data_IF_044464655948
#
_entry.id   IF_044464655948
#
_cell.length_a   1.000
_cell.length_b   1.000
_cell.length_c   1.000
_cell.angle_alpha   90.00
_cell.angle_beta   90.00
_cell.angle_gamma   90.00
#
_symmetry.space_group_name_H-M   'P 1'
#
loop_
_entity.id
_entity.type
_entity.pdbx_description
1 polymer ?
#
# COMPACT_ATOMS: atom_id res chain seq x y z
N UNK A 1 37.93 9.33 6.59
CA UNK A 1 37.42 8.26 5.75
C UNK A 1 36.28 9.38 5.21
N UNK A 2 36.34 9.52 3.42
CA UNK A 2 35.15 10.66 3.02
C UNK A 2 33.57 9.84 3.22
N UNK A 3 32.87 10.68 3.23
CA UNK A 3 31.48 9.83 3.07
C UNK A 3 30.91 10.05 1.94
N UNK A 4 31.15 10.45 0.99
CA UNK A 4 30.93 10.17 -0.53
C UNK A 4 31.46 8.62 -0.77
N UNK A 5 33.00 8.24 -0.50
CA UNK A 5 33.28 6.91 -0.72
C UNK A 5 32.45 5.71 0.12
N UNK A 6 32.30 5.79 1.20
CA UNK A 6 31.35 5.07 2.50
C UNK A 6 29.62 4.79 1.49
N UNK A 7 29.28 6.04 1.01
CA UNK A 7 27.98 6.01 0.55
C UNK A 7 28.09 5.06 -0.67
N UNK A 8 29.23 5.28 -1.87
CA UNK A 8 29.04 4.44 -2.91
C UNK A 8 29.26 2.82 -2.31
N UNK A 9 30.10 2.46 -1.22
CA UNK A 9 30.57 0.98 -1.34
C UNK A 9 29.41 0.36 -0.20
N UNK A 10 28.45 1.27 0.36
CA UNK A 10 26.84 0.38 1.38
C UNK A 10 26.20 0.25 -0.17
N UNK A 11 26.09 1.48 -1.66
CA UNK A 11 24.96 1.19 -2.29
C UNK A 11 25.11 -0.10 -3.17
N UNK A 12 26.55 0.18 -3.65
CA UNK A 12 26.99 -1.30 -4.29
C UNK A 12 26.88 -2.51 -3.59
N UNK A 13 26.99 -2.61 -2.11
CA UNK A 13 26.56 -3.86 -1.53
C UNK A 13 24.99 -4.02 -1.37
N UNK A 14 24.34 -3.19 -0.78
CA UNK A 14 22.88 -3.03 -1.12
C UNK A 14 22.40 -3.88 -2.28
N UNK A 15 22.66 -3.17 -3.60
CA UNK A 15 22.66 -3.83 -5.05
C UNK A 15 23.00 -4.95 -4.88
N UNK A 16 23.89 -5.79 -4.90
CA UNK A 16 24.56 -6.84 -4.68
C UNK A 16 23.87 -7.99 -3.62
N UNK A 17 23.34 -7.56 -2.82
CA UNK A 17 22.43 -8.15 -2.06
C UNK A 17 20.89 -8.23 -2.39
N UNK A 18 20.49 -7.00 -2.60
CA UNK A 18 18.99 -7.15 -3.36
C UNK A 18 19.34 -8.39 -4.98
N UNK A 19 19.97 -8.15 -5.45
CA UNK A 19 20.15 -9.14 -6.45
C UNK A 19 20.23 -10.62 -6.33
N UNK A 20 21.07 -10.82 -5.17
CA UNK A 20 21.34 -12.54 -5.01
C UNK A 20 20.18 -12.64 -4.30
N UNK A 21 19.23 -11.75 -3.63
CA UNK A 21 17.72 -11.81 -2.65
C UNK A 21 17.22 -12.67 -4.02
N UNK A 22 17.32 -11.53 -4.94
CA UNK A 22 16.32 -11.84 -6.31
C UNK A 22 16.32 -13.01 -6.73
N UNK A 23 17.59 -13.29 -7.20
CA UNK A 23 18.06 -14.47 -8.03
C UNK A 23 17.93 -15.77 -7.25
N UNK A 24 17.30 -15.81 -6.03
CA UNK A 24 17.49 -16.69 -4.78
C UNK A 24 15.48 -17.32 -5.50
N UNK A 25 14.79 -16.08 -6.08
CA UNK A 25 13.50 -16.83 -6.08
C UNK A 25 13.06 -16.80 -7.47
N UNK A 26 13.93 -16.05 -8.56
CA UNK A 26 14.08 -16.17 -9.65
C UNK A 26 14.23 -17.20 -10.41
N UNK A 27 14.04 -18.12 -10.66
CA UNK A 27 14.36 -19.82 -11.13
C UNK A 27 13.94 -19.18 -12.40
N UNK A 28 14.81 -20.22 -13.24
CA UNK A 28 14.42 -19.82 -14.80
C UNK A 28 12.51 -20.73 -15.49
N UNK A 29 12.30 -21.49 -14.34
CA UNK A 29 10.95 -21.87 -14.16
C UNK A 29 9.65 -20.18 -13.88
N UNK A 30 10.58 -19.71 -12.93
CA UNK A 30 9.42 -18.69 -12.47
C UNK A 30 9.36 -17.71 -13.84
N UNK A 31 10.93 -17.12 -14.08
CA UNK A 31 11.42 -16.98 -15.83
C UNK A 31 10.29 -16.51 -16.82
N UNK A 32 10.41 -18.39 -17.13
CA UNK A 32 9.14 -18.58 -18.21
C UNK A 32 8.08 -18.79 -18.02
N UNK A 33 7.32 -18.94 -16.95
CA UNK A 33 5.96 -19.19 -16.56
C UNK A 33 5.26 -17.68 -16.22
N UNK A 34 6.16 -16.91 -15.21
CA UNK A 34 5.83 -15.21 -14.87
C UNK A 34 6.03 -14.16 -15.69
N UNK A 35 7.12 -14.13 -15.42
CA UNK A 35 7.69 -12.80 -16.27
C UNK A 35 7.72 -12.66 -17.67
N UNK A 36 7.67 -13.92 -18.45
CA UNK A 36 7.75 -14.10 -19.90
C UNK A 36 6.35 -13.80 -20.35
N UNK A 37 5.19 -14.37 -19.82
CA UNK A 37 3.76 -14.11 -20.23
C UNK A 37 3.60 -12.63 -19.90
N UNK A 38 4.36 -11.89 -18.89
CA UNK A 38 3.58 -10.37 -18.13
C UNK A 38 4.37 -9.75 -19.13
N UNK A 39 5.75 -10.15 -19.73
CA UNK A 39 6.67 -8.96 -20.56
C UNK A 39 5.68 -9.23 -22.32
N UNK A 40 5.01 -9.87 -22.85
CA UNK A 40 3.99 -9.95 -23.60
C UNK A 40 2.55 -8.85 -23.40
N UNK A 41 1.83 -9.50 -22.50
CA UNK A 41 0.88 -8.84 -22.00
C UNK A 41 0.64 -7.37 -21.69
N UNK A 42 1.85 -6.82 -20.67
CA UNK A 42 1.85 -5.40 -20.42
C UNK A 42 1.77 -4.51 -21.88
N UNK A 43 3.25 -4.60 -22.51
CA UNK A 43 2.92 -4.21 -23.98
C UNK A 43 1.73 -3.95 -24.90
N UNK A 44 1.42 -5.36 -24.52
CA UNK A 44 0.18 -5.70 -25.89
C UNK A 44 -1.24 -4.74 -24.79
N UNK A 45 -1.25 -4.66 -23.24
CA UNK A 45 -2.51 -3.99 -23.20
C UNK A 45 -2.12 -2.61 -23.17
N UNK A 46 -0.73 -1.94 -23.41
CA UNK A 46 -0.44 -0.23 -23.56
C UNK A 46 -0.69 -0.40 -24.87
N UNK A 47 -0.59 -0.99 -25.83
CA UNK A 47 -0.68 -0.68 -26.70
C UNK A 47 -2.53 -0.70 -27.16
N UNK A 48 -3.15 -1.51 -26.58
CA UNK A 48 -4.70 -1.40 -26.64
C UNK A 48 -5.22 -0.30 -26.36
N UNK A 49 -4.41 0.15 -24.74
CA UNK A 49 -5.15 1.16 -23.98
C UNK A 49 -4.50 2.65 -25.27
N UNK A 50 -4.25 2.69 -25.95
CA UNK A 50 -3.78 3.95 -27.20
C UNK A 50 -4.75 3.79 -28.34
N UNK A 51 -5.37 2.63 -28.66
CA UNK A 51 -6.04 2.39 -29.53
C UNK A 51 -7.94 2.66 -29.34
N UNK A 52 -8.17 1.59 -27.84
CA UNK A 52 -9.15 1.18 -27.52
C UNK A 52 -9.13 1.60 -26.03
N UNK A 53 -8.85 3.29 -25.50
CA UNK A 53 -9.15 3.33 -24.47
C UNK A 53 -10.25 3.36 -23.56
N UNK A 54 -11.40 3.40 -23.94
CA UNK A 54 -12.99 3.53 -23.47
C UNK A 54 -13.09 1.94 -23.11
N UNK A 55 -12.31 0.90 -23.30
CA UNK A 55 -12.30 -0.74 -22.59
C UNK A 55 -11.90 -0.36 -21.57
N UNK A 56 -10.89 0.25 -21.08
CA UNK A 56 -10.04 -0.08 -19.65
C UNK A 56 -10.34 1.26 -18.71
N UNK A 57 -10.64 2.42 -19.41
CA UNK A 57 -11.09 3.74 -18.42
C UNK A 57 -12.30 4.25 -19.01
N UNK A 58 -13.07 4.97 -17.70
CA UNK A 58 -14.56 5.17 -18.08
C UNK A 58 -14.21 6.61 -18.14
N UNK A 59 -14.72 7.13 -19.44
CA UNK A 59 -14.86 8.89 -19.35
C UNK A 59 -15.71 9.85 -18.54
N UNK A 60 -16.22 9.25 -17.30
CA UNK A 60 -16.76 9.82 -16.35
C UNK A 60 -15.84 9.76 -15.06
N UNK A 61 -15.35 9.53 -15.53
CA UNK A 61 -13.86 9.04 -13.79
C UNK A 61 -13.14 10.71 -14.09
N UNK A 62 -13.15 11.48 -12.85
CA UNK A 62 -12.64 12.70 -12.80
C UNK A 62 -11.51 12.24 -12.91
N UNK A 63 -10.34 13.09 -13.74
CA UNK A 63 -9.00 13.21 -13.39
C UNK A 63 -8.54 13.39 -12.09
N UNK A 64 -9.05 13.74 -11.05
CA UNK A 64 -8.38 14.02 -9.83
C UNK A 64 -8.14 12.58 -9.39
N UNK A 65 -8.94 11.24 -9.87
CA UNK A 65 -9.12 9.82 -9.40
C UNK A 65 -8.21 9.46 -9.36
N UNK A 66 -7.55 9.81 -11.06
CA UNK A 66 -6.35 9.20 -11.75
C UNK A 66 -5.06 9.74 -11.25
N UNK A 67 -4.95 10.94 -11.35
CA UNK A 67 -3.95 11.71 -10.00
C UNK A 67 -3.52 10.88 -8.52
N UNK A 68 -4.78 11.08 -7.91
CA UNK A 68 -4.78 10.02 -6.73
C UNK A 68 -4.12 9.06 -6.86
N UNK A 69 -4.32 7.90 -7.80
CA UNK A 69 -3.42 6.35 -7.91
C UNK A 69 -2.62 6.72 -8.21
N UNK A 70 -1.76 7.71 -9.06
CA UNK A 70 -0.41 8.04 -9.26
C UNK A 70 0.19 8.85 -8.28
N UNK A 71 -0.38 9.29 -7.26
CA UNK A 71 0.17 9.95 -6.22
C UNK A 71 0.50 9.22 -4.78
N UNK A 72 -0.95 8.02 -4.70
CA UNK A 72 -0.21 6.67 -3.64
C UNK A 72 0.69 5.61 -4.34
N UNK A 73 0.67 5.71 -5.75
CA UNK A 73 1.60 4.72 -6.29
C UNK A 73 3.06 5.43 -5.83
N UNK A 74 3.17 6.93 -6.06
CA UNK A 74 4.58 7.38 -6.08
C UNK A 74 5.20 7.89 -5.42
N UNK A 75 4.74 7.21 -3.52
CA UNK A 75 5.29 7.33 -2.51
C UNK A 75 6.81 7.12 -2.33
N UNK A 76 7.71 7.36 -1.68
CA UNK A 76 9.34 6.98 -1.74
C UNK A 76 9.42 6.64 -0.02
N UNK A 77 10.79 6.22 -0.14
CA UNK A 77 11.05 6.54 1.38
C UNK A 77 12.94 6.77 1.27
N UNK A 78 13.49 7.75 2.24
CA UNK A 78 15.05 7.92 2.41
C UNK A 78 16.01 6.98 2.08
N UNK A 79 17.26 7.16 1.44
CA UNK A 79 17.97 6.00 1.43
C UNK A 79 19.26 6.55 2.14
N UNK A 80 19.68 6.47 2.81
CA UNK A 80 21.19 7.43 3.26
C UNK A 80 22.04 5.37 3.96
N UNK A 81 21.81 4.77 3.65
CA UNK A 81 22.70 3.54 3.80
C UNK A 81 23.11 3.29 5.01
N UNK A 82 22.20 4.19 6.07
CA UNK A 82 22.84 3.82 7.60
C UNK A 82 22.91 2.94 8.02
N UNK A 83 24.12 1.82 8.55
CA UNK A 83 23.88 0.95 9.91
C UNK A 83 23.45 0.92 11.11
N UNK A 84 22.89 -0.19 11.78
CA UNK A 84 22.86 0.15 13.10
C UNK A 84 24.29 -0.27 14.35
N UNK A 85 25.10 -0.78 13.19
CA UNK A 85 26.16 -0.76 14.00
C UNK A 85 27.22 0.07 14.06
N UNK A 86 26.79 1.15 12.77
CA UNK A 86 28.20 2.35 12.54
C UNK A 86 27.40 3.57 13.56
N UNK A 87 26.08 3.16 14.16
CA UNK A 87 25.65 4.63 14.71
C UNK A 87 26.82 5.45 15.62
N UNK A 88 27.40 4.86 16.43
CA UNK A 88 28.00 5.43 17.50
C UNK A 88 29.28 6.20 16.66
N UNK A 89 29.94 5.53 15.75
CA UNK A 89 30.76 5.80 14.87
C UNK A 89 30.57 7.20 13.90
N UNK A 90 29.49 7.09 13.39
CA UNK A 90 28.75 7.74 12.07
C UNK A 90 28.34 9.46 13.29
N UNK A 91 27.53 9.04 14.83
CA UNK A 91 27.27 10.55 15.51
C UNK A 91 28.70 11.29 15.80
N UNK A 92 30.03 10.77 16.08
CA UNK A 92 30.94 10.94 15.87
C UNK A 92 31.34 12.19 14.71
N UNK A 93 31.33 11.78 13.39
CA UNK A 93 31.59 12.16 12.24
C UNK A 93 30.93 12.47 11.49
N UNK A 94 29.95 13.53 12.18
CA UNK A 94 28.96 14.32 11.77
C UNK A 94 29.40 15.38 9.83
N UNK A 95 30.37 15.38 10.03
CA UNK A 95 31.02 15.97 8.04
C UNK A 95 30.59 14.31 7.47
N UNK A 96 31.14 13.62 7.72
CA UNK A 96 30.86 12.15 7.15
C UNK A 96 29.52 11.84 6.64
N UNK A 97 28.58 11.37 7.98
CA UNK A 97 27.57 11.78 8.01
C UNK A 97 25.98 12.42 6.88
N UNK A 98 26.87 13.91 7.14
CA UNK A 98 26.29 14.87 6.33
C UNK A 98 26.67 14.40 4.79
N UNK A 99 27.30 14.33 4.32
CA UNK A 99 27.95 14.13 2.94
C UNK A 99 27.30 12.71 2.87
N UNK A 100 27.11 11.33 3.90
CA UNK A 100 26.50 10.68 3.16
C UNK A 100 24.64 10.73 3.17
N UNK A 101 24.26 11.45 3.34
CA UNK A 101 22.62 12.14 3.51
C UNK A 101 22.49 12.93 2.21
N UNK A 102 23.86 13.94 1.67
CA UNK A 102 23.61 14.63 1.17
C UNK A 102 23.29 13.84 -0.55
N UNK A 103 24.28 12.73 -0.49
CA UNK A 103 24.04 11.71 -1.58
C UNK A 103 23.01 10.67 -2.00
N UNK A 104 22.90 10.45 -0.80
CA UNK A 104 21.57 9.61 -0.45
C UNK A 104 20.21 10.35 -0.90
N UNK A 105 20.01 11.54 -0.36
CA UNK A 105 19.23 12.60 -0.99
C UNK A 105 18.77 13.12 -1.89
N UNK A 106 20.24 12.85 -3.33
CA UNK A 106 20.15 12.87 -4.31
C UNK A 106 19.72 11.61 -4.84
N UNK A 107 20.37 10.46 -4.52
CA UNK A 107 19.84 9.22 -5.02
C UNK A 107 18.31 8.76 -5.07
N UNK A 108 17.79 9.04 -3.68
CA UNK A 108 16.60 9.09 -3.16
C UNK A 108 15.68 10.12 -4.59
N UNK A 109 15.64 10.84 -4.36
CA UNK A 109 15.39 11.74 -5.36
C UNK A 109 15.36 11.34 -7.03
N UNK A 110 16.51 11.03 -7.77
CA UNK A 110 16.52 10.59 -8.61
C UNK A 110 15.84 9.47 -8.66
N UNK A 111 15.39 8.31 -7.92
CA UNK A 111 14.65 7.40 -8.00
C UNK A 111 13.39 7.70 -7.80
N UNK A 112 12.89 8.61 -7.31
CA UNK A 112 11.40 9.10 -7.04
C UNK A 112 10.81 9.71 -8.56
N UNK A 113 11.87 10.65 -9.02
CA UNK A 113 12.09 11.40 -10.59
C UNK A 113 11.60 10.55 -11.41
N UNK A 114 12.57 8.71 -11.61
CA UNK A 114 11.96 8.15 -12.22
C UNK A 114 10.69 7.44 -11.97
N UNK A 115 10.51 6.93 -10.63
CA UNK A 115 9.10 6.36 -10.50
C UNK A 115 8.04 7.56 -11.05
N UNK A 116 8.47 8.29 -10.59
CA UNK A 116 7.13 9.82 -11.78
C UNK A 116 7.18 9.55 -12.62
N UNK A 117 8.18 9.44 -13.48
CA UNK A 117 8.42 9.59 -14.48
C UNK A 117 7.61 7.89 -15.31
N UNK A 118 8.25 6.93 -15.03
CA UNK A 118 7.25 6.08 -15.55
C UNK A 118 5.97 5.70 -14.88
N UNK A 119 5.48 6.07 -13.90
CA UNK A 119 3.97 5.93 -13.52
C UNK A 119 3.15 6.98 -14.81
N UNK A 120 3.77 8.25 -15.08
CA UNK A 120 3.02 8.84 -16.24
C UNK A 120 3.19 8.29 -17.11
N UNK A 121 4.21 8.04 -18.10
CA UNK A 121 4.47 7.19 -19.32
C UNK A 121 3.51 5.90 -19.40
N UNK A 122 3.10 5.66 -17.88
CA UNK A 122 2.48 4.53 -18.39
C UNK A 122 0.07 4.97 -17.90
N UNK A 123 0.49 6.31 -17.86
CA UNK A 123 -0.67 6.52 -17.36
C UNK A 123 -0.96 7.44 -19.16
N UNK A 124 -0.25 7.94 -19.69
CA UNK A 124 0.06 8.35 -20.71
C UNK A 124 -1.33 8.71 -21.63
N UNK A 125 -1.67 7.25 -22.27
CA UNK A 125 -2.39 6.80 -23.06
C UNK A 125 -4.21 7.48 -22.91
N UNK A 126 -3.97 7.31 -21.33
CA UNK A 126 -5.50 7.71 -20.81
C UNK A 126 -5.33 9.27 -20.44
N UNK A 127 -4.50 9.77 -20.25
CA UNK A 127 -4.05 11.32 -20.27
C UNK A 127 -4.61 12.25 -21.25
N UNK A 128 -3.56 11.48 -22.66
CA UNK A 128 -3.55 12.30 -23.65
C UNK A 128 -5.33 11.98 -24.22
N UNK A 129 -5.73 10.90 -24.10
CA UNK A 129 -7.07 10.41 -25.13
C UNK A 129 -8.30 11.15 -24.68
N UNK A 130 -8.14 10.62 -23.13
CA UNK A 130 -9.82 11.09 -22.53
C UNK A 130 -9.45 12.54 -21.88
N UNK A 131 -8.76 13.09 -21.23
CA UNK A 131 -8.48 14.34 -20.59
C UNK A 131 -7.64 15.35 -21.47
N UNK A 132 -7.30 14.99 -22.68
CA UNK A 132 -6.90 15.82 -23.69
C UNK A 132 -5.42 16.52 -23.16
N UNK A 133 -4.79 16.06 -21.89
CA UNK A 133 -3.41 16.38 -21.70
C UNK A 133 -2.26 16.34 -22.71
N UNK A 134 -1.86 17.60 -22.56
CA UNK A 134 -0.76 17.83 -23.77
C UNK A 134 1.07 17.07 -23.57
N UNK A 135 1.67 16.57 -24.28
CA UNK A 135 3.59 16.43 -23.95
C UNK A 135 3.80 16.61 -22.78
N UNK A 136 3.51 18.14 -22.76
CA UNK A 136 3.92 19.18 -21.85
C UNK A 136 3.44 19.08 -20.57
N UNK A 137 1.98 18.74 -20.47
CA UNK A 137 1.67 18.91 -19.40
C UNK A 137 1.97 17.37 -18.54
N UNK A 138 2.03 16.42 -19.37
CA UNK A 138 3.01 15.28 -18.60
C UNK A 138 3.91 15.53 -17.71
N UNK A 139 5.06 16.48 -18.27
CA UNK A 139 6.17 16.95 -17.67
C UNK A 139 6.08 17.42 -16.32
N UNK A 140 4.91 17.85 -16.33
CA UNK A 140 4.53 19.00 -15.45
C UNK A 140 3.72 17.84 -14.28
N UNK A 141 2.94 16.74 -14.67
CA UNK A 141 2.43 15.69 -13.44
C UNK A 141 3.82 14.95 -13.05
N UNK A 142 4.82 14.59 -14.25
CA UNK A 142 6.18 13.93 -13.42
C UNK A 142 6.20 14.73 -12.77
N UNK A 143 6.82 16.22 -12.47
CA UNK A 143 7.19 17.30 -11.41
C UNK A 143 6.41 17.36 -10.09
N UNK A 144 5.46 17.39 -10.73
CA UNK A 144 4.70 17.50 -9.45
C UNK A 144 4.53 16.11 -8.29
N UNK A 145 4.48 14.90 -9.12
CA UNK A 145 4.02 13.55 -8.51
C UNK A 145 5.62 13.54 -7.70
N UNK A 146 6.66 13.88 -8.35
CA UNK A 146 8.10 13.94 -7.39
C UNK A 146 8.40 14.53 -6.35
N UNK A 147 7.45 15.92 -6.38
CA UNK A 147 7.43 16.39 -5.53
C UNK A 147 6.35 15.88 -4.32
N UNK A 148 5.66 15.92 -4.67
CA UNK A 148 4.78 14.83 -3.57
C UNK A 148 5.28 13.69 -2.74
N UNK A 149 6.10 13.14 -4.02
CA UNK A 149 6.60 11.57 -3.54
C UNK A 149 7.85 12.25 -2.45
N UNK A 150 8.79 13.05 -2.44
CA UNK A 150 9.68 13.52 -1.96
C UNK A 150 9.14 14.57 -0.26
N UNK A 151 7.74 14.87 -0.43
CA UNK A 151 6.76 15.52 0.99
C UNK A 151 7.12 14.31 1.48
N UNK A 152 6.01 13.12 1.01
CA UNK A 152 5.82 12.13 1.40
C UNK A 152 7.46 11.10 2.42
N UNK A 153 8.19 11.24 1.33
CA UNK A 153 9.31 10.85 1.73
C UNK A 153 9.76 11.23 3.07
N UNK A 154 9.84 12.53 2.88
CA UNK A 154 9.74 13.73 4.33
C UNK A 154 9.07 13.31 5.60
N UNK A 155 8.43 13.33 5.20
CA UNK A 155 7.21 13.19 6.54
C UNK A 155 7.03 11.65 7.32
N UNK A 156 7.56 10.77 6.78
CA UNK A 156 8.41 9.67 7.47
C UNK A 156 9.34 9.64 8.07
N UNK A 157 10.51 11.07 7.68
CA UNK A 157 11.57 11.09 8.63
C UNK A 157 10.76 12.16 9.58
N UNK A 158 10.80 13.15 9.44
CA UNK A 158 10.41 13.86 10.89
C UNK A 158 9.24 13.69 11.34
N UNK A 159 7.89 13.51 11.24
CA UNK A 159 6.63 12.80 11.83
C UNK A 159 7.07 11.77 12.72
N UNK A 160 7.00 11.76 13.90
CA UNK A 160 7.50 10.84 14.83
C UNK A 160 5.75 10.64 15.26
N UNK A 161 5.23 9.27 14.98
CA UNK A 161 3.54 8.39 15.56
C UNK A 161 3.08 8.30 14.10
N UNK A 162 2.81 7.07 14.04
CA UNK A 162 2.03 6.23 12.63
C UNK A 162 0.53 7.25 12.44
N UNK A 163 -0.21 7.48 13.47
CA UNK A 163 -1.16 8.70 13.28
C UNK A 163 -0.91 9.52 12.68
N UNK A 164 -0.24 10.97 13.15
CA UNK A 164 0.25 11.83 12.82
C UNK A 164 0.59 11.52 11.27
N UNK A 165 1.70 10.55 10.72
CA UNK A 165 2.33 10.23 9.53
C UNK A 165 1.17 10.21 8.81
N UNK A 166 -0.40 9.31 9.04
CA UNK A 166 -1.68 9.32 7.80
C UNK A 166 -1.84 10.53 8.05
N UNK A 167 -2.68 11.44 8.98
CA UNK A 167 -3.01 12.46 8.77
C UNK A 167 -2.21 13.53 7.98
N UNK A 168 -0.88 13.81 7.97
CA UNK A 168 0.15 14.53 7.00
C UNK A 168 0.31 14.34 5.90
N UNK A 169 0.06 12.65 5.46
CA UNK A 169 -0.52 12.25 3.78
C UNK A 169 -1.70 12.09 3.33
N UNK A 170 -2.79 12.42 4.15
CA UNK A 170 -4.21 12.87 3.93
C UNK A 170 -4.36 14.18 4.02
N UNK A 171 -3.60 15.05 4.90
CA UNK A 171 -3.11 16.42 4.45
C UNK A 171 -2.47 17.38 3.03
N UNK A 172 -1.04 16.19 3.05
CA UNK A 172 -0.78 16.29 1.69
C UNK A 172 -1.79 16.05 0.47
N UNK A 173 -2.26 14.72 0.42
CA UNK A 173 -3.16 14.49 -0.37
C UNK A 173 -4.00 15.43 -0.69
N UNK A 174 -5.07 16.09 0.20
CA UNK A 174 -5.51 17.27 0.15
C UNK A 174 -5.33 18.32 -0.43
N UNK A 175 -4.10 19.13 -0.19
CA UNK A 175 -3.07 20.10 -0.85
C UNK A 175 -2.80 19.31 -2.81
N UNK A 176 -2.57 18.19 -2.95
CA UNK A 176 -2.33 17.80 -4.12
C UNK A 176 -3.47 17.87 -4.75
N UNK A 177 -4.32 17.28 -4.43
CA UNK A 177 -5.97 17.64 -4.94
C UNK A 177 -6.61 18.93 -5.31
N UNK A 178 -6.21 20.12 -4.66
CA UNK A 178 -6.64 21.18 -4.24
C UNK A 178 -6.33 22.07 -5.28
N UNK A 179 -4.79 21.04 -5.66
CA UNK A 179 -4.23 22.11 -7.13
C UNK A 179 -4.46 21.08 -8.19
N UNK A 180 -4.90 20.47 -8.24
CA UNK A 180 -5.35 20.00 -9.95
C UNK A 180 -5.95 20.62 -10.49
N UNK A 181 -6.79 22.13 -10.16
CA UNK A 181 -7.87 22.52 -10.37
C UNK A 181 -6.96 23.88 -11.18
N UNK A 182 -5.93 23.89 -10.71
CA UNK A 182 -5.07 24.93 -11.01
C UNK A 182 -3.91 24.98 -12.52
N UNK A 183 -3.75 23.84 -12.47
CA UNK A 183 -2.23 23.10 -13.47
C UNK A 183 -3.16 23.86 -14.85
N UNK A 184 -4.54 24.54 -15.20
CA UNK A 184 -4.84 25.27 -16.29
C UNK A 184 -4.10 26.31 -16.83
N UNK A 185 -3.38 26.85 -15.73
CA UNK A 185 -2.75 28.23 -15.99
C UNK A 185 -1.49 28.41 -16.03
N UNK A 186 -0.56 28.35 -17.13
CA UNK A 186 1.23 28.12 -17.10
C UNK A 186 1.60 29.29 -16.13
N UNK A 187 1.24 30.30 -15.98
CA UNK A 187 1.97 30.96 -14.89
C UNK A 187 1.84 31.08 -13.60
N UNK A 188 0.85 30.25 -12.88
CA UNK A 188 0.52 29.89 -11.46
C UNK A 188 1.73 28.43 -11.49
N UNK A 189 1.87 27.83 -12.39
CA UNK A 189 2.70 26.48 -12.43
C UNK A 189 3.95 26.82 -11.62
N UNK A 190 4.76 27.87 -12.81
CA UNK A 190 5.93 28.33 -12.69
C UNK A 190 5.92 28.87 -11.26
N UNK A 191 5.24 29.81 -10.74
CA UNK A 191 5.66 30.13 -9.08
C UNK A 191 4.92 28.83 -8.37
N UNK A 192 4.39 28.09 -8.06
CA UNK A 192 3.63 26.77 -7.46
C UNK A 192 5.57 26.19 -7.43
N UNK A 193 6.02 25.65 -8.86
CA UNK A 193 7.20 24.53 -9.19
C UNK A 193 8.48 25.45 -8.45
N UNK A 194 8.44 27.24 -8.44
CA UNK A 194 9.79 27.79 -8.07
C UNK A 194 9.57 27.60 -6.27
N UNK A 195 8.27 27.94 -5.67
CA UNK A 195 8.19 27.52 -4.38
C UNK A 195 8.57 26.33 -3.63
N UNK A 196 7.75 25.62 -4.68
CA UNK A 196 8.27 23.67 -4.23
C UNK A 196 9.59 23.78 -4.17
N UNK A 197 10.60 23.88 -5.21
CA UNK A 197 11.79 23.96 -5.51
C UNK A 197 12.63 24.26 -3.84
N UNK A 198 12.24 25.67 -3.42
CA UNK A 198 12.36 26.70 -2.28
C UNK A 198 12.25 25.57 -1.17
N UNK A 199 11.08 25.26 -1.13
CA UNK A 199 10.58 24.43 0.15
C UNK A 199 11.48 23.23 0.02
N UNK A 200 11.54 22.28 -0.76
CA UNK A 200 12.65 21.06 -0.99
C UNK A 200 13.91 21.34 -0.56
N UNK A 201 14.68 22.56 -1.03
CA UNK A 201 16.29 23.13 -0.43
C UNK A 201 15.62 23.44 1.00
N UNK A 202 14.97 24.32 1.14
CA UNK A 202 15.15 25.10 2.77
C UNK A 202 14.58 23.59 3.64
N UNK A 203 13.68 22.74 3.37
CA UNK A 203 13.74 21.52 4.01
C UNK A 203 15.10 20.31 3.84
N UNK A 204 15.62 20.43 2.85
CA UNK A 204 16.72 19.60 2.77
C UNK A 204 17.61 19.79 3.55
N UNK A 205 17.93 21.13 3.50
CA UNK A 205 19.17 21.71 4.34
C UNK A 205 18.32 21.50 6.04
N UNK A 206 17.46 21.67 6.64
CA UNK A 206 16.92 21.90 7.85
C UNK A 206 16.84 20.34 8.54
N UNK A 207 16.07 19.58 7.13
CA UNK A 207 16.15 18.08 8.19
C UNK A 207 16.42 17.17 7.57
N UNK A 208 17.31 16.96 6.61
CA UNK A 208 18.10 15.65 6.36
C UNK A 208 19.57 16.20 6.84
N UNK A 209 20.21 17.13 7.05
CA UNK A 209 21.30 17.41 7.52
C UNK A 209 21.29 17.13 8.59
N UNK A 210 20.56 17.48 9.71
CA UNK A 210 20.83 17.04 11.30
C UNK A 210 20.63 15.42 11.36
N UNK A 211 21.63 15.34 12.72
CA UNK A 211 21.77 14.24 13.35
C UNK A 211 20.79 13.78 14.37
N UNK A 212 20.14 14.39 14.65
CA UNK A 212 19.08 14.18 15.49
C UNK A 212 18.05 13.03 15.43
N UNK A 213 17.88 12.58 14.22
CA UNK A 213 16.73 11.29 14.14
C UNK A 213 17.74 9.92 13.37
N UNK A 214 18.66 9.69 13.85
CA UNK A 214 19.18 8.61 13.16
C UNK A 214 18.39 7.10 13.58
N UNK A 215 17.64 7.10 14.60
CA UNK A 215 17.29 5.70 15.07
C UNK A 215 16.48 5.60 13.98
N UNK A 216 15.60 6.75 13.63
CA UNK A 216 14.27 6.85 12.50
C UNK A 216 14.80 6.38 11.32
N UNK A 217 15.93 6.89 10.83
CA UNK A 217 16.82 6.43 9.51
C UNK A 217 16.81 5.28 9.53
N UNK A 218 17.23 4.75 10.55
CA UNK A 218 17.64 3.27 10.84
C UNK A 218 16.77 2.18 10.87
N UNK A 219 15.71 2.55 11.02
CA UNK A 219 14.21 2.00 11.27
C UNK A 219 13.81 1.97 9.86
N UNK A 220 13.86 2.95 8.89
CA UNK A 220 13.21 3.27 7.29
C UNK A 220 14.24 2.38 6.49
N UNK A 221 15.59 2.54 6.98
CA UNK A 221 16.64 1.50 6.08
C UNK A 221 16.22 0.28 6.69
N UNK A 222 16.42 -0.26 7.54
CA UNK A 222 15.56 -1.78 7.87
C UNK A 222 14.47 -2.59 7.15
N UNK A 223 13.46 -1.50 7.39
CA UNK A 223 11.74 -1.61 6.57
C UNK A 223 12.22 -1.72 4.74
N UNK A 224 13.02 -0.47 4.67
CA UNK A 224 13.16 -0.70 3.09
C UNK A 224 14.30 -2.22 2.32
N UNK A 225 14.95 -2.40 3.32
CA UNK A 225 15.99 -3.47 2.99
C UNK A 225 14.93 -5.02 3.30
N UNK A 226 14.15 -5.01 4.30
CA UNK A 226 13.25 -5.87 4.45
C UNK A 226 11.87 -6.11 3.43
N UNK A 227 11.57 -4.97 2.96
CA UNK A 227 10.36 -4.92 2.27
C UNK A 227 9.82 -5.74 1.27
N UNK A 228 11.14 -6.23 -0.07
CA UNK A 228 11.40 -7.32 -1.09
C UNK A 228 11.71 -8.97 0.08
N UNK A 229 12.34 -9.01 1.08
CA UNK A 229 11.82 -10.23 1.22
C UNK A 229 11.11 -10.94 2.27
N UNK A 230 9.69 -9.88 2.41
CA UNK A 230 8.98 -9.79 2.76
C UNK A 230 7.89 -10.49 2.07
N UNK A 231 8.24 -9.64 1.22
CA UNK A 231 7.16 -10.11 -0.29
C UNK A 231 7.66 -11.94 -0.25
N UNK A 232 8.67 -11.91 -0.88
CA UNK A 232 8.69 -13.40 -0.76
C UNK A 232 8.27 -14.44 0.09
N UNK A 233 8.70 -13.61 1.28
CA UNK A 233 7.84 -14.92 2.59
C UNK A 233 6.66 -14.79 2.82
N UNK A 234 5.89 -13.69 1.99
CA UNK A 234 4.13 -14.08 1.86
C UNK A 234 3.99 -14.90 0.56
N UNK A 235 5.42 -14.71 -0.54
CA UNK A 235 4.58 -15.82 -1.51
C UNK A 235 5.23 -17.17 -1.14
N UNK A 236 6.08 -17.24 0.06
CA UNK A 236 5.97 -18.47 0.00
C UNK A 236 4.96 -19.09 1.66
N UNK A 237 4.36 -20.18 1.47
CA UNK A 237 2.97 -20.48 1.71
C UNK A 237 3.20 -20.90 3.51
N UNK A 238 4.35 -20.86 3.98
CA UNK A 238 5.24 -21.35 5.37
C UNK A 238 5.20 -20.33 6.09
N UNK A 239 5.13 -18.86 5.88
CA UNK A 239 5.54 -17.96 7.39
C UNK A 239 3.66 -18.04 8.47
N UNK A 240 3.72 -18.98 9.07
CA UNK A 240 2.55 -18.67 9.85
C UNK A 240 3.16 -17.16 10.85
N UNK A 241 2.56 -16.28 10.86
CA UNK A 241 3.18 -14.77 11.22
C UNK A 241 2.98 -15.48 12.54
N UNK A 242 4.02 -15.25 13.64
CA UNK A 242 3.97 -15.34 14.77
C UNK A 242 2.61 -14.48 15.46
N UNK A 243 1.72 -15.09 16.23
CA UNK A 243 0.92 -13.97 17.06
C UNK A 243 1.81 -13.45 18.57
N UNK A 244 2.30 -12.37 17.84
CA UNK A 244 3.19 -11.66 19.10
C UNK A 244 2.30 -11.75 20.35
N UNK A 245 3.29 -12.41 21.36
CA UNK A 245 2.87 -11.95 22.72
C UNK A 245 2.44 -10.71 23.26
N UNK A 246 0.78 -10.27 23.42
CA UNK A 246 0.66 -9.06 23.60
C UNK A 246 -0.02 -8.03 22.75
N UNK A 247 -0.94 -8.57 21.61
CA UNK A 247 -1.71 -7.86 21.27
C UNK A 247 -2.82 -7.12 22.21
N UNK A 248 -2.70 -5.88 21.60
CA UNK A 248 -3.57 -4.88 22.40
C UNK A 248 -4.98 -4.57 22.30
N UNK A 249 -5.39 -5.20 23.59
CA UNK A 249 -7.11 -5.00 23.78
C UNK A 249 -7.74 -4.52 22.38
N UNK A 250 -8.70 -5.57 21.78
CA UNK A 250 -9.48 -4.83 20.39
C UNK A 250 -9.95 -2.98 21.27
N UNK A 251 -10.28 -2.34 20.11
CA UNK A 251 -10.79 -1.29 20.83
C UNK A 251 -12.61 -1.21 20.73
N UNK A 252 -13.04 -1.99 20.17
CA UNK A 252 -14.90 -2.57 20.43
C UNK A 252 -14.60 -3.85 21.60
N UNK A 253 -14.20 -4.03 22.44
CA UNK A 253 -14.26 -5.21 23.44
C UNK A 253 -12.81 -4.96 24.95
N UNK A 254 -12.80 -3.68 25.05
CA UNK A 254 -11.86 -3.50 26.25
C UNK A 254 -12.64 -4.06 27.87
N UNK A 255 -13.84 -4.69 27.44
CA UNK A 255 -14.43 -5.39 28.65
C UNK A 255 -15.11 -6.79 28.03
N UNK A 256 -14.71 -7.91 28.36
CA UNK A 256 -15.47 -9.03 27.48
C UNK A 256 -16.95 -9.41 28.30
N UNK A 257 -17.54 -8.51 27.35
CA UNK A 257 -19.58 -9.18 27.82
C UNK A 257 -19.96 -9.65 27.11
N UNK A 258 -20.71 -10.23 27.02
CA UNK A 258 -21.98 -11.23 26.24
C UNK A 258 -22.32 -10.63 24.72
N UNK A 259 -22.28 -11.08 23.86
CA UNK A 259 -23.15 -10.07 22.72
C UNK A 259 -24.59 -10.86 22.55
N UNK A 260 -24.25 -12.34 22.76
CA UNK A 260 -25.20 -13.02 22.47
C UNK A 260 -25.97 -13.50 23.64
N UNK A 261 -27.66 -13.30 23.58
CA UNK A 261 -28.04 -13.46 24.78
C UNK A 261 -28.92 -14.98 25.37
N UNK A 262 -28.47 -15.62 23.98
CA UNK A 262 -28.86 -17.09 24.16
C UNK A 262 -27.47 -17.85 24.97
N UNK A 263 -28.20 -18.82 25.74
CA UNK A 263 -27.34 -19.48 26.79
C UNK A 263 -27.61 -21.05 25.99
N UNK A 264 -27.23 -21.25 24.44
CA UNK A 264 -26.91 -22.38 24.25
C UNK A 264 -25.53 -22.37 23.76
N UNK A 265 -24.97 -23.70 23.68
CA UNK A 265 -23.26 -23.48 23.45
C UNK A 265 -22.90 -23.33 22.16
N UNK A 266 -23.81 -23.31 21.29
CA UNK A 266 -23.05 -22.93 19.88
C UNK A 266 -23.19 -21.17 19.61
N UNK A 267 -23.88 -20.61 20.82
CA UNK A 267 -23.86 -19.11 20.91
C UNK A 267 -22.60 -18.52 21.38
N UNK A 268 -22.20 -19.50 22.57
CA UNK A 268 -21.16 -18.94 22.87
C UNK A 268 -19.42 -19.32 22.18
N UNK A 269 -19.40 -20.17 21.38
CA UNK A 269 -18.96 -20.53 20.57
C UNK A 269 -18.44 -19.73 19.29
N UNK A 270 -19.71 -19.40 18.63
CA UNK A 270 -20.02 -18.36 17.85
C UNK A 270 -19.36 -16.76 18.43
N UNK A 271 -19.99 -16.69 19.72
CA UNK A 271 -19.20 -15.05 19.93
C UNK A 271 -17.71 -15.03 20.59
N UNK A 272 -16.90 -16.43 20.59
CA UNK A 272 -15.84 -16.61 20.86
C UNK A 272 -14.93 -16.71 19.61
N UNK A 273 -15.55 -16.91 18.69
CA UNK A 273 -15.18 -16.89 17.02
C UNK A 273 -14.93 -15.34 16.71
N UNK A 274 -16.12 -14.92 16.74
CA UNK A 274 -16.41 -12.87 16.17
C UNK A 274 -15.08 -12.50 17.47
N UNK A 275 -15.33 -12.66 18.51
CA UNK A 275 -14.05 -11.93 19.39
C UNK A 275 -13.03 -12.22 18.98
N UNK A 276 -12.32 -13.68 18.48
CA UNK A 276 -10.90 -13.93 17.60
C UNK A 276 -10.96 -13.25 16.35
N UNK A 277 -11.54 -13.31 15.27
CA UNK A 277 -11.38 -12.78 13.97
C UNK A 277 -11.50 -11.03 14.23
N UNK A 278 -12.19 -10.68 15.31
CA UNK A 278 -12.22 -9.10 15.85
C UNK A 278 -10.41 -8.82 16.55
N UNK A 279 -9.68 -9.72 16.90
CA UNK A 279 -8.79 -9.69 17.84
C UNK A 279 -7.13 -9.39 16.67
N UNK A 280 -7.57 -10.78 16.16
CA UNK A 280 -6.58 -11.09 15.01
C UNK A 280 -6.67 -9.91 13.69
N UNK A 281 -7.43 -9.65 13.87
CA UNK A 281 -7.93 -8.30 12.27
C UNK A 281 -8.17 -8.59 11.19
N UNK A 282 -8.50 -9.93 11.24
CA UNK A 282 -9.04 -10.58 9.72
C UNK A 282 -10.22 -9.62 9.41
N UNK A 283 -10.92 -9.51 9.81
CA UNK A 283 -11.69 -7.88 9.94
C UNK A 283 -11.06 -7.16 8.51
N UNK A 284 -9.96 -7.11 8.47
CA UNK A 284 -9.48 -6.11 7.71
C UNK A 284 -9.47 -6.46 6.37
N UNK A 285 -8.72 -7.83 6.24
CA UNK A 285 -8.69 -8.65 5.04
C UNK A 285 -10.28 -8.91 4.59
N UNK A 286 -11.17 -9.32 5.42
CA UNK A 286 -12.63 -9.30 4.95
C UNK A 286 -13.17 -7.92 3.91
N UNK A 287 -13.35 -6.69 4.51
CA UNK A 287 -13.25 -5.26 4.24
C UNK A 287 -12.27 -5.21 3.04
N UNK A 288 -11.59 -5.81 2.79
CA UNK A 288 -10.27 -5.45 1.78
C UNK A 288 -11.02 -6.04 0.50
N UNK A 289 -11.26 -7.38 0.85
CA UNK A 289 -11.85 -8.21 -0.67
C UNK A 289 -13.01 -7.43 -1.18
N UNK A 290 -13.91 -7.21 -0.03
CA UNK A 290 -15.13 -6.79 -0.20
C UNK A 290 -14.65 -5.29 -0.74
N UNK A 291 -14.16 -4.32 -0.01
CA UNK A 291 -14.33 -3.16 -1.13
C UNK A 291 -13.00 -3.48 -2.34
N UNK A 292 -12.44 -4.11 -2.49
CA UNK A 292 -11.87 -4.65 -3.88
C UNK A 292 -12.53 -4.58 -5.10
N UNK A 293 -13.67 -5.05 -4.45
CA UNK A 293 -14.74 -6.36 -5.27
C UNK A 293 -15.66 -5.25 -6.13
N UNK A 294 -15.91 -4.21 -4.94
CA UNK A 294 -16.73 -3.22 -5.32
C UNK A 294 -16.70 -1.68 -6.44
N UNK A 295 -15.08 -1.86 -6.02
CA UNK A 295 -14.21 -1.38 -6.79
C UNK A 295 -14.23 -1.47 -8.43
N UNK A 296 -13.82 -2.99 -8.31
CA UNK A 296 -14.04 -3.48 -9.23
C UNK A 296 -15.41 -3.59 -10.28
N UNK A 297 -16.32 -3.86 -9.43
CA UNK A 297 -17.88 -3.69 -10.00
C UNK A 297 -18.14 -2.61 -10.42
N UNK A 298 -17.55 -1.24 -9.69
CA UNK A 298 -17.90 -0.14 -10.54
C UNK A 298 -16.92 0.30 -11.62
N UNK A 299 -15.56 0.21 -11.71
CA UNK A 299 -14.58 0.49 -12.89
C UNK A 299 -14.75 -0.60 -14.29
N UNK A 300 -15.37 -1.66 -14.04
CA UNK A 300 -15.29 -2.57 -14.68
C UNK A 300 -16.22 -2.90 -16.35
N UNK A 301 -16.32 -2.86 -17.22
CA UNK A 301 -17.80 -3.08 -18.43
C UNK A 301 -18.49 -4.39 -17.76
N UNK A 302 -19.93 -4.38 -17.86
CA UNK A 302 -21.10 -4.84 -17.69
C UNK A 302 -20.54 -6.48 -17.20
N UNK A 303 -20.16 -6.96 -18.50
CA UNK A 303 -19.35 -8.57 -18.56
C UNK A 303 -18.21 -8.89 -17.31
N UNK A 304 -17.45 -8.01 -17.28
CA UNK A 304 -16.40 -8.42 -16.54
C UNK A 304 -17.38 -7.78 -14.88
N UNK A 305 -17.97 -6.97 -14.37
CA UNK A 305 -18.44 -7.15 -13.29
C UNK A 305 -19.57 -8.00 -12.50
N UNK A 306 -20.09 -9.07 -13.53
CA UNK A 306 -20.36 -10.15 -13.20
C UNK A 306 -19.44 -11.18 -12.61
N UNK A 307 -18.52 -11.44 -13.93
CA UNK A 307 -16.96 -12.02 -13.78
C UNK A 307 -16.24 -11.77 -11.76
N UNK A 308 -16.48 -10.50 -11.52
CA UNK A 308 -15.63 -10.02 -10.51
C UNK A 308 -16.47 -10.71 -9.32
N UNK A 309 -17.64 -10.30 -9.67
CA UNK A 309 -18.68 -10.54 -8.13
C UNK A 309 -18.71 -11.96 -8.09
N UNK A 310 -19.31 -12.80 -8.82
CA UNK A 310 -18.68 -14.11 -8.48
C UNK A 310 -17.68 -14.77 -8.18
N UNK A 311 -16.53 -14.52 -9.04
CA UNK A 311 -14.95 -14.62 -8.22
C UNK A 311 -14.77 -14.29 -6.88
N UNK A 312 -15.32 -12.94 -6.37
CA UNK A 312 -14.94 -12.41 -5.39
C UNK A 312 -15.88 -12.99 -4.09
N UNK A 313 -17.08 -13.52 -4.52
CA UNK A 313 -17.82 -14.19 -3.86
C UNK A 313 -17.61 -15.79 -2.95
N UNK A 314 -16.56 -16.15 -4.28
CA UNK A 314 -16.12 -17.87 -4.36
C UNK A 314 -15.15 -17.52 -3.39
N UNK A 315 -14.33 -16.75 -3.99
CA UNK A 315 -13.09 -16.22 -2.72
C UNK A 315 -13.28 -16.18 -1.44
N UNK A 316 -14.34 -15.28 -1.39
CA UNK A 316 -14.76 -14.69 0.16
C UNK A 316 -15.05 -16.10 0.83
N UNK A 317 -15.67 -16.84 0.27
CA UNK A 317 -16.41 -17.89 0.89
C UNK A 317 -15.37 -19.09 1.50
N UNK A 318 -14.68 -19.47 0.26
CA UNK A 318 -13.21 -19.96 0.67
C UNK A 318 -12.61 -19.73 1.73
N UNK A 319 -12.25 -18.48 1.82
CA UNK A 319 -11.35 -17.76 2.25
C UNK A 319 -11.78 -18.36 4.27
N UNK A 320 -13.10 -17.22 4.53
CA UNK A 320 -13.87 -17.32 5.32
C UNK A 320 -13.76 -18.70 6.03
N UNK A 321 -14.12 -19.80 5.53
CA UNK A 321 -14.29 -21.30 5.33
C UNK A 321 -12.67 -21.88 5.70
N UNK A 322 -11.33 -21.08 5.36
CA UNK A 322 -9.96 -21.23 6.16
C UNK A 322 -10.22 -20.14 7.16
N UNK A 323 -10.18 -19.42 7.25
CA UNK A 323 -9.94 -18.55 8.58
C UNK A 323 -11.22 -18.97 10.05
N UNK A 324 -11.85 -19.75 9.79
CA UNK A 324 -13.17 -20.21 10.60
C UNK A 324 -12.23 -21.44 11.22
N UNK A 325 -11.82 -22.47 10.30
CA UNK A 325 -11.05 -23.55 10.57
C UNK A 325 -10.10 -23.38 11.55
N UNK A 326 -8.79 -22.11 10.87
CA UNK A 326 -7.68 -22.21 11.40
C UNK A 326 -8.04 -21.12 12.68
N UNK A 327 -9.36 -20.65 13.24
CA UNK A 327 -9.56 -20.10 14.41
C UNK A 327 -9.80 -21.47 15.63
N UNK A 328 -10.57 -22.21 14.92
CA UNK A 328 -10.76 -23.24 15.93
C UNK A 328 -9.85 -23.56 16.31
N UNK A 329 -8.46 -24.31 15.44
CA UNK A 329 -7.58 -24.99 15.64
C UNK A 329 -6.34 -23.61 16.50
N UNK A 330 -7.19 -22.66 16.86
CA UNK A 330 -5.89 -21.68 17.64
C UNK A 330 -6.09 -22.40 19.48
N UNK A 331 -4.75 -22.47 20.34
CA UNK A 331 -4.56 -22.59 21.95
C UNK A 331 -5.95 -22.23 22.53
N UNK A 332 -6.64 -21.29 21.88
CA UNK A 332 -8.04 -20.54 23.00
C UNK A 332 -8.97 -22.10 22.69
N UNK A 333 -9.37 -22.38 21.51
CA UNK A 333 -10.28 -23.61 21.47
C UNK A 333 -9.66 -24.90 22.10
N UNK A 334 -8.46 -25.22 22.47
CA UNK A 334 -8.50 -26.37 22.70
C UNK A 334 -8.44 -26.49 24.41
N UNK A 335 -8.95 -25.31 24.69
CA UNK A 335 -9.17 -25.24 26.09
C UNK A 335 -10.21 -25.42 26.73
N UNK A 336 -11.56 -24.56 25.49
CA UNK A 336 -12.68 -24.54 25.36
C UNK A 336 -13.44 -26.10 24.98
N UNK A 337 -14.00 -27.04 25.71
CA UNK A 337 -14.60 -28.13 24.90
C UNK A 337 -15.66 -27.90 23.89
N UNK A 338 -15.90 -28.29 23.16
CA UNK A 338 -17.20 -28.08 22.40
C UNK A 338 -17.60 -29.45 21.76
N UNK A 339 -18.96 -28.98 21.58
CA UNK A 339 -19.28 -30.50 20.55
C UNK A 339 -19.03 -30.62 19.30
N UNK A 340 -18.47 -31.39 18.73
CA UNK A 340 -18.66 -31.21 17.12
C UNK A 340 -19.76 -31.15 16.47
N UNK A 341 -20.84 -31.39 16.98
CA UNK A 341 -22.31 -31.29 16.22
C UNK A 341 -22.25 -29.79 16.24
N UNK A 342 -22.23 -28.99 17.33
CA UNK A 342 -22.10 -27.92 17.45
C UNK A 342 -21.34 -26.66 15.90
N UNK A 343 -20.47 -27.60 15.26
CA UNK A 343 -19.37 -27.08 14.59
C UNK A 343 -20.24 -26.59 13.30
N UNK A 344 -20.75 -27.43 12.50
CA UNK A 344 -21.85 -26.99 10.85
C UNK A 344 -22.62 -25.69 11.29
N UNK A 345 -23.42 -26.27 12.75
CA UNK A 345 -24.54 -24.95 12.99
C UNK A 345 -23.78 -23.24 13.17
N UNK A 346 -22.85 -23.52 13.88
CA UNK A 346 -21.72 -22.31 14.59
C UNK A 346 -21.34 -21.69 12.76
N UNK A 347 -20.84 -22.49 11.88
CA UNK A 347 -20.01 -22.37 10.40
C UNK A 347 -21.31 -21.41 10.16
N UNK A 348 -22.62 -22.35 9.86
CA UNK A 348 -24.04 -21.57 9.16
C UNK A 348 -24.04 -20.15 9.40
N UNK A 349 -24.02 -20.27 10.69
CA UNK A 349 -24.65 -18.80 11.72
C UNK A 349 -23.29 -17.37 11.34
N UNK A 350 -21.96 -18.02 11.44
CA UNK A 350 -20.99 -17.07 11.45
C UNK A 350 -20.58 -16.69 10.06
N UNK A 351 -20.97 -17.52 8.71
CA UNK A 351 -21.40 -17.16 7.42
C UNK A 351 -21.67 -16.20 6.81
N UNK A 352 -23.28 -16.92 7.25
CA UNK A 352 -24.61 -16.00 7.23
C UNK A 352 -24.24 -14.36 7.98
N UNK A 353 -24.08 -14.72 8.80
CA UNK A 353 -23.72 -13.21 9.50
C UNK A 353 -22.89 -12.38 8.84
N UNK A 354 -21.56 -12.49 8.35
CA UNK A 354 -20.59 -11.85 7.72
C UNK A 354 -20.74 -11.81 6.21
N UNK A 355 -22.28 -12.82 5.33
CA UNK A 355 -22.71 -12.53 4.15
C UNK A 355 -23.51 -11.73 4.02
N UNK A 356 -24.44 -11.35 5.28
CA UNK A 356 -25.54 -10.71 5.37
C UNK A 356 -24.98 -9.03 5.72
N UNK A 357 -23.72 -8.85 6.02
CA UNK A 357 -22.93 -7.70 5.90
C UNK A 357 -22.69 -7.47 4.79
N UNK A 358 -21.98 -7.79 3.73
CA UNK A 358 -21.46 -8.36 2.40
C UNK A 358 -22.96 -7.86 1.79
N UNK A 359 -23.55 -8.87 1.67
CA UNK A 359 -25.19 -8.04 1.19
C UNK A 359 -25.44 -6.84 1.43
N UNK A 360 -25.78 -6.30 2.76
CA UNK A 360 -26.70 -4.98 3.14
C UNK A 360 -25.42 -3.97 2.24
N UNK A 361 -23.87 -4.27 2.25
CA UNK A 361 -23.27 -3.28 1.52
C UNK A 361 -23.11 -2.92 -0.34
N UNK A 362 -23.22 -4.41 -0.77
CA UNK A 362 -24.04 -4.20 -2.21
C UNK A 362 -24.91 -3.36 -1.91
N UNK A 363 -25.66 -4.19 -1.97
CA UNK A 363 -27.33 -3.20 -1.77
C UNK A 363 -27.60 -2.02 -1.58
N UNK A 364 -26.45 -1.46 -0.56
CA UNK A 364 -26.49 -0.18 -0.83
C UNK A 364 -25.66 0.60 -2.08
N UNK A 365 -25.01 -0.32 -2.46
CA UNK A 365 -24.34 0.50 -3.68
C UNK A 365 -24.64 0.26 -5.13
N UNK A 366 -25.97 -0.49 -5.29
CA UNK A 366 -26.88 -1.14 -6.16
C UNK A 366 -27.78 0.23 -6.16
N UNK A 367 -27.68 0.25 -5.04
CA UNK A 367 -29.10 1.46 -4.54
C UNK A 367 -28.68 2.97 -4.95
N UNK A 368 -26.87 3.39 -4.76
CA UNK A 368 -26.53 4.24 -5.07
C UNK A 368 -26.13 4.47 -7.03
N UNK A 369 -26.03 3.32 -7.24
CA UNK A 369 -26.09 3.48 -8.94
C UNK A 369 -27.16 3.62 -9.41
N UNK A 370 -28.43 2.85 -8.76
CA UNK A 370 -29.79 3.10 -9.65
C UNK A 370 -30.07 4.52 -9.03
N UNK A 371 -29.99 5.25 -8.18
CA UNK A 371 -30.78 6.67 -7.83
C UNK A 371 -29.61 7.71 -8.19
N UNK A 372 -28.95 7.50 -9.53
CA UNK A 372 -28.22 8.29 -10.26
C UNK A 372 -27.79 9.53 -9.68
N UNK A 373 -26.58 9.77 -8.21
CA UNK A 373 -25.53 10.62 -8.71
C UNK A 373 -24.18 10.01 -9.33
#
# INVERSE_FOLDING_TARGET
>A
MKGKKLFVERWKEEKRYQKEVMSGVVDLVTFLYIIGPLLFIIPYIYIELWRMPSLYWSENLPITLLLLLLAAAGGGSFRFYVKEADKLFLLQLNGVIAEMKRHGGLVTFGFIMLKSFLLTVAALPILYNFYGYSIGDAGLIVGWLSFYGWLVAMAKLTVTGKWRLKFVHAFLILLFMGNVQFFMEPGIFLVEGAVVLVVIWLFFKHSILRTGNLDVEIEEERRARQRYLGLIFQASMETETPVGPGGKRPFFYRKSGRMFTSEASSSYLLEGLFKAFLRRKEWVGYFQILGLSMLGVLLLPLWAKFLVLLTGLLFLHSWLRYIFEQLLTSLFFFVVTFRKEDESLVWKKFRNTLFGIAALLLCLEIGVLILGV
#
